data_IF_484425085145
#
_entry.id   IF_484425085145
#
_cell.length_a   1.000
_cell.length_b   1.000
_cell.length_c   1.000
_cell.angle_alpha   90.00
_cell.angle_beta   90.00
_cell.angle_gamma   90.00
#
_symmetry.space_group_name_H-M   'P 1'
#
loop_
_entity.id
_entity.type
_entity.pdbx_description
1 polymer ?
#
# COMPACT_ATOMS: atom_id res chain seq x y z
N UNK A 1 8.50 -26.81 -6.61
CA UNK A 1 9.86 -25.56 -6.70
C UNK A 1 9.24 -24.37 -6.20
N UNK A 2 9.46 -24.39 -4.43
CA UNK A 2 8.84 -22.88 -4.19
C UNK A 2 9.56 -21.39 -5.05
N UNK A 3 8.68 -20.73 -5.55
CA UNK A 3 9.49 -19.73 -6.23
C UNK A 3 10.08 -18.66 -5.32
N UNK A 4 11.14 -18.74 -5.59
CA UNK A 4 12.05 -17.79 -5.08
C UNK A 4 11.36 -15.89 -5.20
N UNK A 5 11.74 -15.75 -4.04
CA UNK A 5 11.14 -14.27 -3.72
C UNK A 5 12.00 -13.03 -4.94
N UNK A 6 11.29 -12.77 -6.42
CA UNK A 6 11.82 -12.01 -7.41
C UNK A 6 11.66 -10.75 -6.93
N UNK A 7 12.77 -9.99 -7.27
CA UNK A 7 13.48 -8.63 -6.89
C UNK A 7 14.14 -8.32 -7.14
N UNK A 8 14.37 -6.61 -7.85
CA UNK A 8 16.24 -6.18 -8.21
C UNK A 8 17.08 -6.47 -6.77
N UNK A 9 18.20 -7.06 -7.67
CA UNK A 9 19.33 -7.33 -6.26
C UNK A 9 20.07 -6.22 -5.86
N UNK A 10 19.92 -6.56 -4.58
CA UNK A 10 20.38 -5.33 -3.67
C UNK A 10 18.91 -4.59 -3.19
N UNK A 11 17.42 -4.31 -3.34
CA UNK A 11 16.28 -3.80 -3.40
C UNK A 11 16.13 -3.69 -1.86
N UNK A 12 15.80 -3.02 -0.95
CA UNK A 12 15.63 -3.30 0.43
C UNK A 12 14.16 -1.86 0.35
N UNK A 13 13.95 -1.61 1.77
CA UNK A 13 12.85 -0.54 2.10
C UNK A 13 13.23 -0.18 2.35
N UNK A 14 14.89 0.54 3.12
CA UNK A 14 15.37 1.59 3.88
C UNK A 14 15.08 2.92 2.80
N UNK A 15 14.90 3.15 2.02
CA UNK A 15 14.93 4.48 0.77
C UNK A 15 13.18 4.62 1.77
N UNK A 16 12.46 3.90 1.64
CA UNK A 16 10.92 3.81 1.92
C UNK A 16 11.08 4.19 3.78
N UNK A 17 12.24 4.24 4.40
CA UNK A 17 11.90 4.82 6.04
C UNK A 17 11.38 3.03 6.71
N UNK A 18 11.59 1.95 5.95
CA UNK A 18 11.13 1.14 6.72
C UNK A 18 12.36 0.07 7.13
N UNK A 19 12.41 -0.54 8.35
CA UNK A 19 13.65 -1.17 8.72
C UNK A 19 13.05 -2.08 9.99
N UNK A 20 14.19 -2.76 10.04
CA UNK A 20 13.86 -4.10 11.10
C UNK A 20 12.40 -4.76 10.77
N UNK A 21 12.15 -4.79 9.69
CA UNK A 21 10.91 -5.77 9.94
C UNK A 21 10.97 -7.24 10.21
N UNK A 22 10.35 -8.38 10.19
CA UNK A 22 10.52 -9.54 10.71
C UNK A 22 11.01 -10.08 9.62
N UNK A 23 10.22 -10.00 8.75
CA UNK A 23 10.47 -10.89 7.10
C UNK A 23 9.70 -9.46 6.45
N UNK A 24 10.28 -9.38 4.65
CA UNK A 24 10.15 -8.71 3.73
C UNK A 24 9.82 -9.60 2.74
N UNK A 25 8.55 -9.89 2.48
CA UNK A 25 8.14 -11.20 1.22
C UNK A 25 7.97 -10.62 0.10
N UNK A 26 8.91 -10.59 -0.89
CA UNK A 26 8.90 -9.85 -2.56
C UNK A 26 8.28 -10.73 -3.14
N UNK A 27 6.87 -10.00 -3.91
CA UNK A 27 6.73 -10.79 -5.62
C UNK A 27 5.90 -11.56 -5.29
N UNK A 28 5.50 -12.34 -4.40
CA UNK A 28 4.82 -13.98 -3.71
C UNK A 28 4.00 -14.06 -4.90
N UNK A 29 3.91 -15.19 -5.05
CA UNK A 29 2.42 -15.68 -5.90
C UNK A 29 1.33 -15.64 -5.29
N UNK A 30 0.24 -15.84 -6.17
CA UNK A 30 -1.21 -15.36 -5.90
C UNK A 30 -1.23 -16.71 -4.98
N UNK A 31 -1.07 -18.20 -5.20
CA UNK A 31 -1.01 -19.29 -4.36
C UNK A 31 -0.41 -18.98 -2.72
N UNK A 32 0.82 -18.52 -2.97
CA UNK A 32 1.49 -18.13 -1.32
C UNK A 32 1.09 -17.39 -0.40
N UNK A 33 0.48 -16.23 -1.37
CA UNK A 33 -0.61 -15.00 -0.33
C UNK A 33 -1.40 -15.60 0.16
N UNK A 34 -2.04 -16.91 -0.64
CA UNK A 34 -3.69 -17.17 -0.33
C UNK A 34 -3.45 -17.94 0.60
N UNK A 35 -2.07 -19.10 0.61
CA UNK A 35 -1.81 -19.37 2.02
C UNK A 35 -1.21 -18.88 2.99
N UNK A 36 -0.20 -17.86 2.78
CA UNK A 36 -0.40 -16.40 3.94
C UNK A 36 -1.34 -16.31 4.35
N UNK A 37 -2.16 -15.82 3.90
CA UNK A 37 -3.76 -15.49 4.61
C UNK A 37 -4.58 -16.30 5.10
N UNK A 38 -4.71 -17.68 4.69
CA UNK A 38 -5.52 -18.66 5.25
C UNK A 38 -4.48 -18.98 6.79
N UNK A 39 -3.37 -19.38 6.78
CA UNK A 39 -2.22 -19.62 7.91
C UNK A 39 -2.53 -18.49 8.62
N UNK A 40 -2.78 -17.67 8.23
CA UNK A 40 -2.36 -16.61 9.17
C UNK A 40 -3.99 -15.90 9.80
N UNK A 41 -5.41 -17.10 9.56
CA UNK A 41 -6.44 -16.61 10.10
C UNK A 41 -7.04 -15.40 9.67
N UNK A 42 -6.75 -15.30 8.24
CA UNK A 42 -7.18 -13.84 7.60
C UNK A 42 -7.86 -13.98 6.80
N UNK A 43 -8.52 -15.40 6.75
CA UNK A 43 -9.26 -15.46 5.10
C UNK A 43 -9.36 -17.08 5.46
N UNK A 44 -10.45 -17.53 4.54
CA UNK A 44 -10.84 -18.95 4.22
C UNK A 44 -10.83 -19.07 2.66
N UNK A 45 -11.38 -20.35 1.86
CA UNK A 45 -11.68 -20.96 1.08
C UNK A 45 -13.13 -20.53 0.83
N UNK A 46 -13.80 -19.99 -0.16
CA UNK A 46 -15.23 -20.53 -0.85
C UNK A 46 -14.88 -21.97 -1.39
N UNK A 47 -16.26 -22.29 -1.42
CA UNK A 47 -16.41 -23.73 -2.38
C UNK A 47 -16.09 -23.72 -3.65
N UNK A 48 -15.80 -22.65 -4.30
CA UNK A 48 -15.08 -21.89 -5.80
C UNK A 48 -13.78 -21.99 -5.51
N UNK A 49 -13.05 -22.54 -4.73
CA UNK A 49 -11.08 -21.81 -4.08
C UNK A 49 -10.82 -20.82 -4.22
N UNK A 50 -11.98 -19.67 -4.29
CA UNK A 50 -11.51 -18.25 -4.26
C UNK A 50 -11.86 -18.03 -2.96
N UNK A 51 -10.35 -17.15 -2.61
CA UNK A 51 -10.02 -16.76 -1.07
C UNK A 51 -10.99 -15.54 -1.08
N UNK A 52 -12.19 -15.94 0.38
CA UNK A 52 -12.87 -14.59 0.95
C UNK A 52 -12.22 -14.41 2.45
N UNK A 53 -12.55 -12.92 2.42
CA UNK A 53 -11.69 -12.17 2.90
C UNK A 53 -12.70 -11.06 3.92
N UNK A 54 -12.11 -10.92 4.91
CA UNK A 54 -13.37 -10.07 6.09
C UNK A 54 -12.13 -8.65 5.82
N UNK A 55 -12.65 -6.73 5.52
CA UNK A 55 -12.17 -6.00 5.16
C UNK A 55 -12.46 -5.57 6.73
N UNK A 56 -13.17 -6.27 7.79
CA UNK A 56 -13.16 -5.53 9.18
C UNK A 56 -14.38 -4.29 9.42
N UNK A 57 -14.44 -3.18 10.04
CA UNK A 57 -15.42 -1.97 10.19
C UNK A 57 -15.63 -1.37 8.68
N UNK A 58 -14.39 -1.63 7.63
CA UNK A 58 -14.84 -0.67 6.64
C UNK A 58 -15.20 -1.54 5.33
N UNK A 59 -16.13 -1.77 4.92
CA UNK A 59 -16.62 -2.41 3.52
C UNK A 59 -16.94 -1.62 2.39
N UNK A 60 -16.43 -0.40 1.89
CA UNK A 60 -16.53 0.64 1.46
C UNK A 60 -15.71 1.21 0.92
N UNK A 61 -15.73 2.44 0.08
CA UNK A 61 -14.86 3.70 0.25
C UNK A 61 -14.92 4.21 1.46
N UNK A 62 -14.16 5.11 1.99
CA UNK A 62 -13.97 6.54 2.99
C UNK A 62 -13.96 7.63 2.19
N UNK A 63 -14.65 8.39 1.83
CA UNK A 63 -14.39 9.68 0.78
C UNK A 63 -14.27 10.58 1.87
N UNK A 64 -14.73 10.71 2.78
CA UNK A 64 -14.53 11.56 3.97
C UNK A 64 -13.35 11.92 4.40
N UNK A 65 -12.47 10.45 4.05
CA UNK A 65 -10.95 10.15 4.78
C UNK A 65 -10.02 10.02 4.13
N UNK A 66 -10.17 10.31 2.75
CA UNK A 66 -9.29 10.86 1.63
C UNK A 66 -8.79 12.52 1.63
N UNK A 67 -7.55 12.29 1.84
CA UNK A 67 -6.80 13.55 1.68
C UNK A 67 -5.64 13.61 0.47
N UNK A 68 -5.43 14.73 0.39
CA UNK A 68 -4.15 15.06 -0.28
C UNK A 68 -3.18 15.93 0.13
N UNK A 69 -1.73 16.09 0.35
CA UNK A 69 -0.80 16.67 0.83
C UNK A 69 -1.11 18.30 0.06
N UNK A 70 -1.48 19.37 0.69
CA UNK A 70 -1.32 20.74 -0.21
C UNK A 70 0.55 21.28 0.31
N UNK A 71 0.65 21.09 -0.66
CA UNK A 71 2.42 22.10 -0.76
C UNK A 71 2.09 22.85 -1.67
N UNK A 72 3.47 23.58 -2.27
CA UNK A 72 3.94 24.21 -3.17
C UNK A 72 3.25 23.69 -4.60
N UNK A 73 3.12 22.61 -4.42
CA UNK A 73 3.55 21.76 -5.94
C UNK A 73 1.53 21.46 -6.39
N UNK A 74 1.01 21.40 -5.37
CA UNK A 74 -0.29 20.86 -5.26
C UNK A 74 -1.16 22.29 -4.80
N UNK A 75 -1.11 23.15 -4.61
CA UNK A 75 -1.72 24.25 -3.50
C UNK A 75 -2.48 24.96 -4.72
N UNK A 76 -1.85 25.35 -6.14
CA UNK A 76 -2.67 25.73 -7.53
C UNK A 76 -3.15 24.95 -8.34
N UNK A 77 -3.05 23.32 -8.24
CA UNK A 77 -2.95 22.62 -9.37
C UNK A 77 -4.39 21.56 -8.54
N UNK A 78 -4.20 21.55 -7.74
CA UNK A 78 -5.82 20.32 -7.38
C UNK A 78 -7.21 21.18 -7.07
N UNK A 79 -8.19 21.07 -7.52
CA UNK A 79 -9.44 21.33 -7.47
C UNK A 79 -9.46 21.20 -6.14
N UNK A 80 -9.29 21.86 -5.24
CA UNK A 80 -9.96 21.57 -3.51
C UNK A 80 -11.48 21.90 -3.10
N UNK A 81 -11.62 20.97 -2.57
CA UNK A 81 -12.58 20.97 -2.01
C UNK A 81 -13.55 20.00 -1.45
N UNK A 82 -14.71 19.27 -1.37
CA UNK A 82 -15.45 18.47 -0.30
C UNK A 82 -14.63 16.77 -1.33
N UNK A 83 -14.38 17.01 -2.08
CA UNK A 83 -13.86 15.98 -2.33
C UNK A 83 -12.10 15.89 -2.26
N UNK A 84 -11.55 16.49 -2.80
CA UNK A 84 -10.16 16.64 -2.92
C UNK A 84 -9.73 17.59 -1.09
N UNK A 85 -9.86 16.56 0.05
CA UNK A 85 -9.71 17.50 1.21
C UNK A 85 -7.70 17.73 1.59
N UNK A 86 -7.35 18.64 1.58
CA UNK A 86 -6.47 19.17 1.89
C UNK A 86 -5.97 18.74 3.11
N UNK A 87 -4.30 18.34 3.74
CA UNK A 87 -3.75 17.86 4.69
C UNK A 87 -2.18 18.76 4.59
N UNK A 88 -1.57 19.13 5.70
CA UNK A 88 -0.11 19.45 5.63
C UNK A 88 0.61 18.35 5.31
N UNK A 89 1.81 18.55 4.86
CA UNK A 89 2.80 17.94 4.84
C UNK A 89 3.49 18.20 6.01
N UNK A 90 3.30 18.41 7.01
CA UNK A 90 3.97 18.03 8.56
C UNK A 90 3.56 16.69 8.91
N UNK A 91 1.94 16.59 8.88
CA UNK A 91 0.80 15.64 9.35
C UNK A 91 1.37 14.66 8.02
N UNK A 92 1.44 14.67 6.63
CA UNK A 92 1.76 13.50 6.33
C UNK A 92 2.98 13.23 6.59
N UNK A 93 4.13 13.92 7.00
CA UNK A 93 5.54 13.68 7.11
C UNK A 93 5.39 12.60 8.84
N UNK A 94 4.29 12.83 9.73
CA UNK A 94 4.29 12.66 10.66
C UNK A 94 3.06 11.26 10.61
N UNK A 95 2.65 11.01 10.19
CA UNK A 95 1.94 9.43 9.59
C UNK A 95 3.02 8.55 9.13
N UNK A 96 3.30 9.58 8.41
CA UNK A 96 4.37 8.23 7.41
C UNK A 96 5.66 7.78 8.53
N UNK A 97 5.96 8.46 8.96
CA UNK A 97 7.16 8.12 10.24
C UNK A 97 6.48 6.82 11.37
N UNK A 98 5.23 7.31 11.93
CA UNK A 98 4.25 6.46 12.65
C UNK A 98 3.97 5.29 11.69
N UNK A 99 3.93 5.14 10.53
CA UNK A 99 3.29 3.57 9.77
C UNK A 99 4.87 3.02 9.86
N UNK A 100 5.82 3.87 9.36
CA UNK A 100 6.96 3.09 8.76
C UNK A 100 7.96 2.26 9.80
N UNK A 101 7.64 3.07 10.99
CA UNK A 101 7.81 2.73 12.76
C UNK A 101 6.76 0.90 12.85
N UNK A 102 5.27 1.38 12.92
CA UNK A 102 4.36 0.40 12.66
C UNK A 102 5.22 -1.24 12.25
N UNK A 103 5.74 -1.04 11.04
CA UNK A 103 5.93 -1.91 10.27
C UNK A 103 7.46 -2.99 10.87
N UNK A 104 8.21 -2.08 12.24
CA UNK A 104 9.30 -2.96 12.91
C UNK A 104 8.75 -4.39 13.39
N UNK A 105 9.30 -4.82 13.28
CA UNK A 105 8.94 -6.45 13.76
C UNK A 105 7.66 -7.06 12.97
N UNK A 106 7.39 -6.68 12.10
CA UNK A 106 5.96 -7.72 11.48
C UNK A 106 6.95 -7.95 10.19
N UNK A 107 6.21 -8.75 9.78
CA UNK A 107 6.12 -9.33 8.26
C UNK A 107 5.54 -8.42 7.51
N UNK A 108 5.83 -8.17 6.59
CA UNK A 108 5.55 -7.07 4.92
C UNK A 108 5.67 -7.50 3.40
N UNK A 109 4.52 -7.66 2.83
CA UNK A 109 4.35 -7.73 1.64
C UNK A 109 4.48 -6.90 0.77
N UNK A 110 5.84 -7.37 -0.31
CA UNK A 110 6.14 -6.61 -1.05
C UNK A 110 5.63 -6.36 -2.60
N UNK A 111 4.81 -6.02 -3.33
CA UNK A 111 4.53 -5.88 -4.88
C UNK A 111 5.03 -4.85 -5.74
N UNK A 112 5.97 -5.37 -6.33
CA UNK A 112 5.83 -4.40 -7.18
C UNK A 112 4.99 -4.42 -8.52
N UNK A 113 4.77 -3.62 -9.52
CA UNK A 113 3.74 -3.70 -10.35
C UNK A 113 3.45 -2.25 -11.21
N UNK A 114 2.68 -2.23 -12.05
CA UNK A 114 2.68 -0.91 -13.02
C UNK A 114 1.11 -0.70 -13.23
N UNK A 115 0.81 0.61 -13.19
CA UNK A 115 -0.31 1.08 -14.01
C UNK A 115 -0.15 1.63 -15.40
N UNK A 116 -1.35 1.40 -15.55
CA UNK A 116 -1.48 2.09 -17.18
C UNK A 116 -0.51 1.15 -17.89
N UNK A 117 -0.92 0.41 -19.15
CA UNK A 117 -0.52 -0.43 -20.18
C UNK A 117 0.19 -0.03 -21.56
N UNK A 118 -0.01 1.57 -21.45
CA UNK A 118 1.06 1.72 -22.77
C UNK A 118 2.22 2.23 -21.90
N UNK A 119 3.15 1.89 -22.49
CA UNK A 119 4.82 1.55 -21.84
C UNK A 119 5.40 3.32 -21.66
N UNK A 120 5.22 4.37 -22.29
CA UNK A 120 5.52 5.81 -22.39
C UNK A 120 4.97 6.59 -20.87
N UNK A 121 3.34 6.25 -20.60
CA UNK A 121 2.75 6.63 -19.69
C UNK A 121 2.76 5.75 -18.66
N UNK A 122 3.60 4.17 -18.76
CA UNK A 122 3.47 3.54 -17.42
C UNK A 122 4.31 3.91 -16.02
N UNK A 123 3.46 3.59 -15.20
CA UNK A 123 4.07 3.84 -13.71
C UNK A 123 4.27 3.10 -12.98
N UNK A 124 5.74 2.62 -12.24
CA UNK A 124 5.85 1.62 -11.97
C UNK A 124 5.66 1.81 -10.53
N UNK A 125 5.23 1.21 -9.58
CA UNK A 125 4.74 0.96 -8.05
C UNK A 125 5.04 0.31 -7.44
N UNK A 126 5.45 0.82 -6.41
CA UNK A 126 5.85 -0.79 -5.12
C UNK A 126 5.06 -0.46 -4.36
N UNK A 127 4.05 -1.58 -3.85
CA UNK A 127 2.97 -1.62 -2.56
C UNK A 127 3.79 -2.19 -1.24
N UNK A 128 4.18 -1.93 -0.41
CA UNK A 128 4.32 -2.43 1.06
C UNK A 128 3.22 -2.51 1.76
N UNK A 129 2.57 -3.79 1.97
CA UNK A 129 1.35 -3.83 2.42
C UNK A 129 1.58 -5.13 4.26
N UNK A 130 0.94 -4.57 5.33
CA UNK A 130 0.98 -5.55 6.24
C UNK A 130 0.00 -6.85 6.39
N UNK A 131 -0.78 -6.93 5.08
CA UNK A 131 -0.96 -8.34 5.30
C UNK A 131 -0.87 -9.13 4.02
N UNK A 132 -1.42 -10.24 3.45
CA UNK A 132 -0.98 -10.59 2.30
C UNK A 132 -2.29 -10.66 1.31
N UNK A 133 -3.37 -10.70 2.00
CA UNK A 133 -4.40 -10.19 1.08
C UNK A 133 -4.31 -9.17 -0.01
N UNK A 134 -4.11 -7.98 1.05
CA UNK A 134 -3.95 -6.90 0.17
C UNK A 134 -2.97 -6.45 -0.87
N UNK A 135 -1.95 -7.51 -0.87
CA UNK A 135 -1.08 -7.45 -1.55
C UNK A 135 -1.44 -8.46 -3.02
N UNK A 136 -2.65 -9.61 -2.52
CA UNK A 136 -2.89 -9.83 -3.27
C UNK A 136 -3.98 -9.62 -4.59
N UNK A 137 -4.44 -8.67 -3.64
CA UNK A 137 -5.89 -7.53 -4.20
C UNK A 137 -4.42 -6.74 -5.69
N UNK A 138 -3.59 -6.22 -5.54
CA UNK A 138 -2.47 -5.35 -5.72
C UNK A 138 -2.31 -6.03 -7.37
N UNK A 139 -2.06 -7.11 -7.15
CA UNK A 139 -1.47 -8.86 -7.87
C UNK A 139 -2.46 -8.72 -8.95
N UNK A 140 -3.99 -8.70 -8.43
CA UNK A 140 -5.03 -8.76 -9.35
C UNK A 140 -5.28 -7.31 -10.26
N UNK A 141 -4.75 -6.31 -9.41
CA UNK A 141 -5.82 -4.95 -9.89
C UNK A 141 -4.39 -4.46 -11.10
N UNK A 142 -3.09 -4.65 -10.57
CA UNK A 142 -1.74 -4.06 -11.40
C UNK A 142 -1.94 -4.87 -12.45
N UNK A 143 -0.82 -4.19 -13.41
CA UNK A 143 -0.21 -4.93 -13.97
C UNK A 143 1.23 -5.47 -13.56
N UNK A 144 1.51 -6.71 -14.34
CA UNK A 144 2.40 -7.49 -13.74
C UNK A 144 4.16 -7.61 -14.59
N UNK A 145 4.53 -6.85 -13.62
CA UNK A 145 6.44 -7.19 -14.30
C UNK A 145 6.43 -8.40 -14.45
N UNK A 146 7.25 -8.87 -15.50
CA UNK A 146 7.93 -10.42 -15.63
C UNK A 146 9.57 -10.85 -14.89
N UNK A 147 9.90 -11.59 -15.00
CA UNK A 147 10.90 -11.97 -14.07
C UNK A 147 12.12 -10.85 -14.48
N UNK A 148 12.65 -10.94 -15.70
CA UNK A 148 13.64 -9.69 -16.06
C UNK A 148 13.50 -8.38 -15.73
N UNK A 149 11.95 -7.84 -16.18
CA UNK A 149 11.72 -6.32 -15.35
C UNK A 149 12.09 -6.00 -13.78
N UNK A 150 11.63 -7.28 -13.38
CA UNK A 150 11.72 -7.15 -11.40
C UNK A 150 13.16 -6.68 -11.42
N UNK A 151 13.76 -7.64 -11.99
CA UNK A 151 15.46 -7.40 -12.02
C UNK A 151 16.18 -5.81 -11.95
N UNK A 152 15.25 -5.12 -12.87
CA UNK A 152 15.93 -3.79 -12.55
C UNK A 152 14.59 -2.63 -12.50
N UNK A 153 13.24 -3.21 -11.94
CA UNK A 153 12.65 -2.65 -11.41
C UNK A 153 12.96 -1.04 -10.28
N UNK A 154 12.29 -0.19 -10.85
CA UNK A 154 12.29 0.83 -9.62
C UNK A 154 11.39 1.93 -9.67
N UNK A 155 10.77 1.99 -8.47
CA UNK A 155 9.05 2.51 -8.34
C UNK A 155 9.60 4.24 -8.52
N UNK A 156 8.50 4.40 -9.09
CA UNK A 156 8.00 5.51 -9.10
C UNK A 156 7.28 6.55 -8.34
N UNK A 157 6.23 5.56 -7.78
CA UNK A 157 5.04 5.48 -6.59
C UNK A 157 5.23 4.31 -5.66
N UNK A 158 5.08 4.86 -4.30
CA UNK A 158 5.21 4.24 -3.28
C UNK A 158 3.81 3.71 -2.68
N UNK A 159 3.44 2.58 -2.17
CA UNK A 159 1.80 2.58 -1.37
C UNK A 159 2.38 1.74 -0.40
N UNK A 160 2.42 2.64 1.15
CA UNK A 160 2.28 1.99 2.19
C UNK A 160 0.88 1.39 2.38
N UNK A 161 -0.16 0.65 2.81
CA UNK A 161 -0.86 -0.27 3.04
C UNK A 161 -0.76 -0.53 4.85
N UNK A 162 -1.46 -0.10 5.45
CA UNK A 162 -1.60 -0.63 7.01
C UNK A 162 -2.63 -0.98 7.59
N UNK A 163 -3.55 -1.73 7.07
CA UNK A 163 -4.92 -1.59 7.69
C UNK A 163 -5.00 -1.60 9.52
N UNK A 164 -3.81 -2.70 9.77
CA UNK A 164 -3.83 -2.19 11.14
C UNK A 164 -3.42 -1.17 12.37
N UNK A 165 -2.72 -0.39 11.40
CA UNK A 165 -2.50 1.07 12.03
C UNK A 165 -3.54 2.01 11.94
N UNK A 166 -3.71 2.72 13.21
CA UNK A 166 -5.02 3.59 13.18
C UNK A 166 -4.23 4.82 13.86
N UNK A 167 -4.83 5.70 12.61
CA UNK A 167 -4.25 7.43 13.26
C UNK A 167 -4.93 8.08 14.62
N UNK A 168 -4.50 8.54 15.29
CA UNK A 168 -5.02 9.39 16.75
C UNK A 168 -5.86 11.36 15.62
N UNK A 169 -6.94 11.24 15.92
CA UNK A 169 -7.37 12.45 15.12
C UNK A 169 -6.86 13.65 15.88
N UNK A 170 -6.92 13.20 17.33
CA UNK A 170 -6.52 14.32 18.34
C UNK A 170 -4.68 15.17 17.69
N UNK A 171 -4.23 14.56 17.11
CA UNK A 171 -2.89 14.98 16.62
C UNK A 171 -2.24 14.82 15.12
N UNK A 172 -3.05 14.10 14.12
CA UNK A 172 -2.51 13.44 13.29
C UNK A 172 -3.43 14.14 12.11
N UNK A 173 -4.37 15.08 12.28
CA UNK A 173 -5.18 16.29 11.69
C UNK A 173 -6.31 15.02 10.37
N UNK A 174 -6.37 14.09 10.93
CA UNK A 174 -7.63 12.93 10.35
C UNK A 174 -8.64 13.09 10.98
N UNK A 175 -9.92 13.01 10.45
CA UNK A 175 -11.36 13.22 11.00
C UNK A 175 -11.49 11.61 11.51
N UNK A 176 -11.01 10.58 11.10
CA UNK A 176 -10.92 9.68 12.62
C UNK A 176 -9.47 8.92 12.01
N UNK A 177 -10.04 7.63 12.66
CA UNK A 177 -8.70 6.76 12.67
C UNK A 177 -8.23 5.61 11.49
N UNK A 178 -8.97 5.65 10.83
CA UNK A 178 -8.45 5.45 8.89
C UNK A 178 -8.59 6.90 8.17
N UNK A 179 -7.29 6.84 7.39
CA UNK A 179 -6.89 7.69 6.46
C UNK A 179 -6.47 7.03 5.32
N UNK A 180 -6.14 7.96 4.11
CA UNK A 180 -6.13 7.36 2.50
C UNK A 180 -5.32 8.71 2.06
N UNK A 181 -3.76 9.48 2.17
CA UNK A 181 -3.29 10.15 1.80
C UNK A 181 -2.60 10.07 0.92
N UNK A 182 -2.16 11.03 -0.14
CA UNK A 182 -1.75 11.31 -1.90
C UNK A 182 -0.52 12.12 -0.71
N UNK A 183 0.60 11.94 -1.83
CA UNK A 183 1.66 12.90 -1.50
C UNK A 183 2.10 12.84 -2.80
N UNK A 184 1.98 14.00 -3.88
CA UNK A 184 2.37 14.13 -5.42
C UNK A 184 4.13 14.28 -5.62
N UNK A 185 4.39 15.16 -4.20
CA UNK A 185 5.62 15.79 -4.43
C UNK A 185 6.84 14.89 -3.94
N UNK A 186 6.23 13.80 -3.18
CA UNK A 186 7.24 12.10 -2.48
C UNK A 186 6.64 11.51 -3.87
N UNK A 187 5.54 10.96 -4.42
CA UNK A 187 5.47 10.11 -5.23
C UNK A 187 4.78 9.24 -4.23
N UNK A 188 3.81 8.84 -3.07
CA UNK A 188 3.83 8.49 -2.24
C UNK A 188 2.32 8.11 -1.56
N UNK A 189 1.90 7.34 -1.36
CA UNK A 189 0.33 6.63 -1.01
C UNK A 189 0.34 6.23 0.44
N UNK A 190 -0.11 6.99 1.52
CA UNK A 190 -0.02 5.93 2.99
C UNK A 190 -1.59 5.52 3.34
N UNK A 191 -1.89 4.50 3.86
CA UNK A 191 -3.66 4.16 3.76
C UNK A 191 -3.25 3.06 5.07
N UNK A 192 -3.98 3.92 6.38
CA UNK A 192 -4.47 3.18 7.30
C UNK A 192 -5.14 2.85 7.82
N UNK A 193 -6.21 2.50 9.23
CA UNK A 193 -7.52 1.93 9.60
C UNK A 193 -8.05 1.01 8.60
N UNK A 194 -8.27 0.95 7.94
CA UNK A 194 -8.91 0.47 7.11
C UNK A 194 -8.10 -0.83 6.25
N UNK A 195 -9.06 -1.93 6.16
CA UNK A 195 -9.12 -2.98 5.36
C UNK A 195 -9.30 -3.22 4.08
N UNK A 196 -10.47 -2.32 3.97
CA UNK A 196 -10.59 -2.17 2.20
C UNK A 196 -9.61 -1.67 0.99
N UNK A 197 -10.15 -3.44 0.66
CA UNK A 197 -8.91 -2.91 -0.80
C UNK A 197 -9.00 -1.63 -1.76
N UNK A 198 -9.91 -1.84 -1.39
CA UNK A 198 -10.65 -0.20 -2.83
C UNK A 198 -9.22 0.74 -2.60
N UNK A 199 -8.75 1.49 -1.61
CA UNK A 199 -8.42 2.01 -1.61
C UNK A 199 -6.85 1.76 -1.55
N UNK A 200 -6.63 0.94 -2.45
CA UNK A 200 -5.27 0.72 -3.40
C UNK A 200 -5.47 0.78 -4.45
N UNK A 201 -6.38 0.68 -4.85
CA UNK A 201 -6.67 1.12 -6.28
C UNK A 201 -7.43 2.43 -6.74
#
# INVERSE_FOLDING_TARGET
MERLESKKPGADLGSLGIRRVRNAYWNLSPESLMEETIKRGQGLLADSGALAIETGEFTGRSPMDRFIVKDENTAGSVDWGSINKPIGPQYFHQLYQKITSYFQGKDVFVRDAYACADENYRMNIRLVSEFPWSNLFAYNMFLRPNEEELLNFEPDWSILCAPGFHAYSGEDNTRQHNFAIINFTKKQIIIGGTGYTGEIK
#
